data_IF_486379914698
#
_entry.id   IF_486379914698
#
_cell.length_a   1.000
_cell.length_b   1.000
_cell.length_c   1.000
_cell.angle_alpha   90.00
_cell.angle_beta   90.00
_cell.angle_gamma   90.00
#
_symmetry.space_group_name_H-M   'P 1'
#
loop_
_entity.id
_entity.type
_entity.pdbx_description
1 polymer ?
#
# COMPACT_ATOMS: atom_id res chain seq x y z
N UNK A 1 14.25 -9.45 13.34
CA UNK A 1 14.79 -10.08 12.49
C UNK A 1 13.94 -10.57 11.24
N UNK A 2 14.49 -10.25 9.85
CA UNK A 2 13.64 -10.29 8.83
C UNK A 2 13.71 -11.72 8.56
N UNK A 3 12.62 -12.28 9.01
CA UNK A 3 12.08 -14.15 8.88
C UNK A 3 10.41 -13.95 8.80
N UNK A 4 10.66 -14.87 7.36
CA UNK A 4 9.34 -14.76 6.69
C UNK A 4 8.81 -16.00 6.34
N UNK A 5 8.85 -17.54 7.31
CA UNK A 5 8.61 -18.51 7.33
C UNK A 5 7.52 -18.98 5.95
N UNK A 6 6.51 -18.14 6.61
CA UNK A 6 5.50 -18.27 5.28
C UNK A 6 5.25 -17.56 3.94
N UNK A 7 6.20 -16.70 3.75
CA UNK A 7 7.04 -16.83 2.53
C UNK A 7 8.57 -16.56 1.85
N UNK A 8 8.93 -18.15 1.69
CA UNK A 8 10.46 -17.75 1.77
C UNK A 8 11.29 -17.61 0.56
N UNK A 9 10.12 -17.23 -0.75
CA UNK A 9 10.54 -15.92 -1.77
C UNK A 9 10.83 -14.64 -1.60
N UNK A 10 9.96 -14.18 -0.21
CA UNK A 10 10.07 -12.99 -0.24
C UNK A 10 11.48 -12.60 0.88
N UNK A 11 11.72 -13.68 1.31
CA UNK A 11 12.81 -13.35 2.65
C UNK A 11 13.98 -14.13 1.94
N UNK A 12 14.25 -15.16 0.64
CA UNK A 12 15.27 -14.44 -0.59
C UNK A 12 15.60 -13.36 -1.23
N UNK A 13 14.43 -12.55 -1.34
CA UNK A 13 14.69 -10.96 -1.84
C UNK A 13 15.32 -10.42 -0.88
N UNK A 14 14.83 -10.11 0.47
CA UNK A 14 15.32 -9.98 1.40
C UNK A 14 16.90 -9.69 1.75
N UNK A 15 17.19 -11.05 1.44
CA UNK A 15 18.14 -11.79 1.56
C UNK A 15 19.54 -11.06 0.79
N UNK A 16 18.88 -11.11 -0.56
CA UNK A 16 19.50 -10.57 -1.51
C UNK A 16 19.94 -8.99 -1.63
N UNK A 17 18.94 -8.11 -0.76
CA UNK A 17 18.97 -6.90 -0.38
C UNK A 17 20.01 -6.37 0.57
N UNK A 18 20.04 -7.40 1.74
CA UNK A 18 20.80 -7.64 2.89
C UNK A 18 22.21 -8.15 1.93
N UNK A 19 22.78 -8.56 1.57
CA UNK A 19 23.86 -9.07 0.90
C UNK A 19 24.25 -7.79 -0.42
N UNK A 20 23.41 -7.26 -0.94
CA UNK A 20 23.72 -5.80 -1.52
C UNK A 20 24.99 -5.20 -0.67
N UNK A 21 24.05 -4.80 0.25
CA UNK A 21 24.55 -3.79 0.97
C UNK A 21 25.83 -3.81 1.64
N UNK A 22 26.19 -5.26 1.85
CA UNK A 22 27.27 -5.88 2.53
C UNK A 22 28.48 -5.70 1.54
N UNK A 23 28.12 -5.50 0.19
CA UNK A 23 29.45 -5.59 -1.04
C UNK A 23 29.42 -4.23 -1.50
N UNK A 24 28.43 -3.00 -0.73
CA UNK A 24 28.70 -1.70 -1.09
C UNK A 24 28.02 -1.24 -2.46
N UNK A 25 26.72 -1.63 -2.58
CA UNK A 25 25.37 -2.19 -3.44
C UNK A 25 24.60 -1.35 -2.96
N UNK A 26 24.19 -0.26 -2.77
CA UNK A 26 23.63 0.50 -1.38
C UNK A 26 22.20 0.71 -2.40
N UNK A 27 21.03 0.77 -1.24
CA UNK A 27 19.58 1.15 -2.42
C UNK A 27 19.78 3.19 -2.67
N UNK A 28 19.11 3.13 -3.76
CA UNK A 28 19.31 4.24 -4.59
C UNK A 28 17.79 5.09 -4.13
N UNK A 29 18.29 6.58 -3.45
CA UNK A 29 16.75 7.32 -3.26
C UNK A 29 15.87 7.91 -4.08
N UNK A 30 14.94 7.73 -4.17
CA UNK A 30 14.20 8.07 -5.43
C UNK A 30 13.91 9.67 -5.15
N UNK A 31 14.20 10.17 -6.25
CA UNK A 31 14.23 11.92 -5.91
C UNK A 31 12.86 12.39 -6.29
N UNK A 32 11.46 11.16 -6.54
CA UNK A 32 9.94 11.71 -6.84
C UNK A 32 9.63 11.53 -5.19
N UNK A 33 8.14 11.89 -5.53
CA UNK A 33 7.43 12.22 -4.04
C UNK A 33 7.47 12.79 -2.41
N UNK A 34 7.53 12.52 -2.13
CA UNK A 34 7.26 13.71 -0.87
C UNK A 34 7.71 12.97 0.63
N UNK A 35 8.35 11.57 0.47
CA UNK A 35 9.26 10.64 2.03
C UNK A 35 10.19 10.22 1.45
N UNK A 36 11.16 9.86 2.32
CA UNK A 36 12.19 9.01 2.01
C UNK A 36 11.71 7.35 1.26
N UNK A 37 12.01 7.54 0.19
CA UNK A 37 11.87 6.40 -0.28
C UNK A 37 13.40 6.01 -1.34
N UNK A 38 13.15 4.34 -1.32
CA UNK A 38 14.65 4.04 -1.90
C UNK A 38 14.33 2.50 -2.91
N UNK A 39 14.66 3.07 -3.90
CA UNK A 39 15.31 1.97 -5.18
C UNK A 39 16.58 0.58 -3.98
N UNK A 40 15.52 -0.30 -3.68
CA UNK A 40 17.30 -1.38 -3.35
C UNK A 40 17.19 -2.41 -4.30
N UNK A 41 18.57 -2.40 -4.50
CA UNK A 41 19.20 -3.45 -5.44
C UNK A 41 19.33 -4.64 -4.71
N UNK A 42 19.59 -5.41 -5.48
CA UNK A 42 20.12 -6.94 -5.92
C UNK A 42 21.83 -7.12 -5.49
N UNK A 43 22.56 -7.78 -5.29
CA UNK A 43 24.37 -7.64 -5.63
C UNK A 43 24.48 -7.33 -7.61
N UNK A 44 23.53 -7.56 -7.83
CA UNK A 44 24.15 -7.51 -9.34
C UNK A 44 23.47 -6.20 -9.78
N UNK A 45 23.27 -5.17 -8.85
CA UNK A 45 22.59 -3.88 -8.98
C UNK A 45 21.78 -3.34 -9.75
N UNK A 46 20.42 -4.93 -10.14
CA UNK A 46 19.24 -4.38 -10.41
C UNK A 46 17.97 -4.28 -8.93
N UNK A 47 17.17 -3.70 -9.77
CA UNK A 47 15.93 -3.20 -8.51
C UNK A 47 15.27 -4.60 -7.94
N UNK A 48 14.92 -4.83 -6.92
CA UNK A 48 14.47 -5.25 -6.30
C UNK A 48 13.16 -5.18 -5.59
N UNK A 49 13.37 -4.15 -5.21
CA UNK A 49 12.53 -3.49 -4.08
C UNK A 49 12.42 -2.14 -4.11
N UNK A 50 10.84 -1.13 -3.46
CA UNK A 50 10.88 -0.27 -3.17
C UNK A 50 10.83 -0.39 -1.35
N UNK A 51 11.76 0.23 -0.84
CA UNK A 51 11.98 0.64 0.61
C UNK A 51 11.27 1.98 1.50
N UNK A 52 10.39 2.11 2.29
CA UNK A 52 10.37 3.22 2.65
C UNK A 52 10.25 3.43 4.05
N UNK A 53 11.26 3.93 4.71
CA UNK A 53 11.59 3.57 5.90
C UNK A 53 10.65 4.15 6.73
N UNK A 54 10.42 4.02 8.11
CA UNK A 54 9.03 4.86 9.24
C UNK A 54 9.11 6.35 9.17
N UNK A 55 10.86 6.15 9.74
CA UNK A 55 11.15 7.79 10.46
C UNK A 55 11.50 8.92 9.23
N UNK A 56 11.31 8.42 7.98
CA UNK A 56 11.67 9.31 6.79
C UNK A 56 10.60 9.70 6.48
N UNK A 57 9.24 9.07 6.88
CA UNK A 57 7.55 9.92 5.68
C UNK A 57 8.02 11.01 6.29
N UNK A 58 6.31 11.55 5.90
CA UNK A 58 6.10 12.97 5.82
C UNK A 58 6.61 13.87 7.29
N UNK A 59 5.69 12.77 8.42
CA UNK A 59 5.44 12.98 9.65
C UNK A 59 6.71 12.30 10.15
N UNK A 60 7.89 12.20 9.69
CA UNK A 60 9.19 11.09 10.26
C UNK A 60 9.87 12.28 10.85
N UNK A 61 10.36 11.69 11.57
CA UNK A 61 11.53 12.53 12.90
C UNK A 61 12.63 13.09 11.95
N UNK A 62 12.83 12.11 11.20
CA UNK A 62 14.07 12.29 10.11
C UNK A 62 13.77 12.22 8.36
N UNK A 63 12.51 13.14 8.31
CA UNK A 63 12.05 13.53 6.80
C UNK A 63 13.28 14.07 6.19
N UNK A 64 13.57 13.25 4.91
CA UNK A 64 14.94 14.32 4.37
C UNK A 64 14.83 15.56 3.73
N UNK A 65 13.39 15.85 3.22
CA UNK A 65 12.70 17.02 2.35
C UNK A 65 12.17 17.82 3.50
N UNK A 66 13.03 18.97 3.38
CA UNK A 66 13.07 20.36 4.25
C UNK A 66 11.70 20.87 4.28
N UNK A 67 11.21 20.87 2.67
CA UNK A 67 9.52 21.75 2.46
C UNK A 67 8.83 21.59 3.71
N UNK A 68 8.34 20.42 3.70
CA UNK A 68 7.37 20.04 4.98
C UNK A 68 7.91 20.36 6.50
N UNK A 69 8.84 20.19 6.42
CA UNK A 69 9.72 21.15 8.01
C UNK A 69 8.70 22.88 8.09
N UNK A 70 9.12 23.41 7.40
CA UNK A 70 8.97 24.96 7.21
C UNK A 70 7.24 24.77 7.20
N UNK A 71 6.64 23.78 6.23
CA UNK A 71 5.24 23.91 6.30
C UNK A 71 3.91 23.63 7.39
N UNK A 72 5.15 22.50 8.02
CA UNK A 72 4.55 22.14 9.82
C UNK A 72 4.39 23.22 10.73
N UNK A 73 4.98 24.25 10.48
CA UNK A 73 5.49 24.85 11.51
C UNK A 73 4.47 26.58 11.17
N UNK A 74 4.21 26.24 9.52
CA UNK A 74 3.78 27.90 9.16
C UNK A 74 2.14 28.01 9.34
N UNK A 75 1.57 26.36 9.17
CA UNK A 75 -0.22 25.75 8.93
C UNK A 75 -0.60 24.54 9.26
N UNK A 76 -0.53 24.92 10.42
CA UNK A 76 -0.73 23.72 11.38
C UNK A 76 -2.15 23.08 11.59
N UNK A 77 -3.19 24.17 11.11
CA UNK A 77 -4.81 23.65 10.61
C UNK A 77 -5.02 23.14 9.21
N UNK A 78 -3.79 23.65 8.18
CA UNK A 78 -4.30 23.40 7.36
C UNK A 78 -3.18 21.78 7.02
N UNK A 79 -2.95 20.97 7.67
CA UNK A 79 -1.58 20.03 7.07
C UNK A 79 -1.78 18.78 7.86
N UNK A 80 -1.97 17.29 6.92
CA UNK A 80 -2.56 16.36 7.56
C UNK A 80 -3.86 15.66 7.28
N UNK A 81 -3.78 14.71 6.69
CA UNK A 81 -4.78 13.69 6.29
C UNK A 81 -5.37 13.68 8.25
N UNK A 82 -6.10 14.38 8.82
CA UNK A 82 -6.63 14.31 9.75
C UNK A 82 -7.59 13.14 10.11
N UNK A 83 -7.62 12.34 9.25
CA UNK A 83 -8.40 11.46 9.02
C UNK A 83 -7.14 9.90 9.28
N UNK A 84 -6.01 10.06 8.96
CA UNK A 84 -5.12 9.25 8.87
C UNK A 84 -4.18 9.31 10.43
N UNK A 85 -3.92 8.16 10.98
CA UNK A 85 -2.80 7.80 12.22
C UNK A 85 -1.60 8.22 11.92
N UNK A 86 -0.92 9.28 12.40
CA UNK A 86 0.26 9.50 12.11
C UNK A 86 1.70 8.48 11.86
N UNK A 87 2.44 8.89 11.15
CA UNK A 87 3.31 8.00 10.83
C UNK A 87 3.56 6.54 11.17
N UNK A 88 2.63 6.26 10.67
CA UNK A 88 1.88 4.25 10.27
C UNK A 88 2.13 4.39 8.62
N UNK A 89 2.72 5.19 7.83
CA UNK A 89 1.93 4.99 6.60
C UNK A 89 2.91 3.62 6.19
N UNK A 90 4.05 3.16 6.36
CA UNK A 90 4.35 1.68 6.08
C UNK A 90 3.93 0.82 6.63
N UNK A 91 2.95 0.77 7.74
CA UNK A 91 1.82 -0.78 8.08
C UNK A 91 0.68 -0.44 6.82
N UNK A 92 0.27 1.08 6.25
CA UNK A 92 -0.74 1.40 5.67
C UNK A 92 -0.43 -0.07 4.54
N UNK A 93 1.19 0.29 3.54
CA UNK A 93 1.52 -0.29 2.82
C UNK A 93 1.87 -1.85 2.94
N UNK A 94 2.03 -2.40 3.98
CA UNK A 94 2.62 -3.62 4.35
C UNK A 94 0.40 -4.30 4.86
N UNK A 95 -0.10 -3.25 4.99
CA UNK A 95 -1.86 -3.90 4.90
C UNK A 95 -2.55 -3.80 3.97
N UNK A 96 -2.02 -3.19 3.22
CA UNK A 96 -2.80 -3.40 1.54
C UNK A 96 -2.45 -4.29 0.78
N UNK A 97 -0.85 -5.17 1.26
CA UNK A 97 -0.84 -6.17 0.46
C UNK A 97 -1.08 -7.36 1.27
N UNK A 98 -1.77 -7.16 2.33
CA UNK A 98 -2.35 -7.94 3.16
C UNK A 98 -3.63 -8.35 3.18
N UNK A 99 -4.20 -7.19 2.90
CA UNK A 99 -5.50 -7.32 2.21
C UNK A 99 -5.78 -7.89 0.85
N UNK A 100 -5.29 -7.62 -0.30
CA UNK A 100 -4.80 -8.07 -1.40
C UNK A 100 -4.68 -9.63 -1.27
N UNK A 101 -3.59 -10.40 -0.80
CA UNK A 101 -3.53 -11.46 -0.49
C UNK A 101 -4.83 -12.14 0.02
N UNK A 102 -5.47 -12.17 0.82
CA UNK A 102 -6.52 -12.62 1.91
C UNK A 102 -7.05 -12.79 0.96
N UNK A 103 -7.91 -11.09 -0.23
CA UNK A 103 -8.78 -11.23 -0.97
C UNK A 103 -8.52 -12.20 -2.26
N UNK A 104 -6.94 -12.60 -2.46
CA UNK A 104 -6.63 -12.92 -3.96
C UNK A 104 -6.81 -12.54 -4.68
N UNK A 105 -6.69 -10.80 -4.68
CA UNK A 105 -6.84 -9.93 -5.54
C UNK A 105 -5.31 -9.93 -6.52
N UNK A 106 -4.28 -10.18 -6.05
CA UNK A 106 -3.12 -10.25 -6.66
C UNK A 106 -2.87 -9.20 -7.47
N UNK A 107 -2.98 -7.96 -6.81
CA UNK A 107 -2.49 -6.14 -7.56
C UNK A 107 -1.47 -5.99 -6.98
N UNK A 108 -1.34 -5.96 -5.44
CA UNK A 108 -0.52 -5.09 -4.53
C UNK A 108 0.87 -5.79 -5.34
N UNK A 109 1.58 -5.66 -5.42
CA UNK A 109 3.17 -6.06 -5.22
C UNK A 109 3.66 -6.44 -3.61
N UNK A 110 3.61 -7.97 -3.58
CA UNK A 110 3.77 -8.43 -2.02
C UNK A 110 4.45 -7.72 -1.33
N UNK A 111 4.13 -6.80 -0.16
CA UNK A 111 4.85 -5.65 0.94
C UNK A 111 4.86 -6.41 1.83
N UNK A 112 5.99 -6.58 2.92
CA UNK A 112 6.18 -6.79 3.84
C UNK A 112 6.78 -5.63 4.78
N UNK A 113 6.58 -5.76 6.52
CA UNK A 113 7.46 -4.87 7.30
C UNK A 113 8.68 -5.46 7.18
N UNK A 114 10.10 -4.41 6.98
CA UNK A 114 11.12 -5.27 6.90
C UNK A 114 12.16 -4.47 7.74
N UNK A 115 13.32 -4.55 7.99
CA UNK A 115 14.67 -3.74 8.91
C UNK A 115 15.57 -4.16 8.32
N UNK A 116 15.72 -2.79 7.52
CA UNK A 116 17.16 -2.79 6.64
C UNK A 116 18.07 -1.26 7.26
N UNK A 117 19.83 -1.65 7.46
CA UNK A 117 20.66 -0.63 7.39
C UNK A 117 21.33 -0.22 6.21
N UNK A 118 21.57 0.71 5.73
CA UNK A 118 22.32 1.44 4.65
C UNK A 118 22.77 2.63 4.76
N UNK A 119 24.23 2.99 4.09
CA UNK A 119 24.56 4.34 4.50
C UNK A 119 23.55 5.29 4.23
N UNK A 120 23.18 4.82 2.46
CA UNK A 120 22.52 6.11 1.96
C UNK A 120 20.88 6.30 2.60
N UNK A 121 20.60 5.73 3.64
CA UNK A 121 19.58 6.53 4.39
C UNK A 121 19.69 7.65 5.56
N UNK A 122 18.37 8.01 5.94
CA UNK A 122 19.06 9.67 6.39
C UNK A 122 19.38 9.19 7.64
N UNK A 123 20.82 9.35 8.36
CA UNK A 123 20.42 9.05 9.73
C UNK A 123 21.01 10.26 10.69
N UNK A 124 20.56 10.27 11.62
CA UNK A 124 21.31 11.37 12.62
C UNK A 124 22.55 11.67 12.51
N UNK A 125 23.08 12.71 12.91
CA UNK A 125 24.99 13.22 13.26
C UNK A 125 24.88 11.93 13.97
N UNK A 126 24.62 11.64 15.12
CA UNK A 126 24.98 11.01 16.22
C UNK A 126 25.13 9.74 16.04
N UNK A 127 23.76 8.60 14.98
CA UNK A 127 24.02 7.32 14.81
C UNK A 127 25.15 7.55 13.74
N UNK A 128 25.65 8.30 12.76
CA UNK A 128 26.69 8.00 11.96
C UNK A 128 27.89 8.13 12.65
N UNK A 129 28.15 9.06 13.77
CA UNK A 129 29.48 9.16 14.27
C UNK A 129 29.70 8.10 15.47
N UNK A 130 28.52 7.59 16.04
CA UNK A 130 28.68 5.60 16.99
C UNK A 130 29.14 4.49 15.96
N UNK A 131 28.10 5.07 14.55
CA UNK A 131 28.46 3.74 14.01
C UNK A 131 30.00 3.45 13.27
N UNK A 132 30.72 5.07 12.99
CA UNK A 132 31.76 4.84 12.63
C UNK A 132 32.68 4.09 13.93
N UNK A 133 33.01 5.34 15.19
CA UNK A 133 33.16 4.86 16.48
C UNK A 133 33.39 3.14 16.84
N UNK A 134 32.15 2.50 16.70
CA UNK A 134 32.18 1.47 16.94
C UNK A 134 33.00 0.55 16.12
N UNK A 135 32.85 0.80 14.52
CA UNK A 135 33.71 0.53 13.90
C UNK A 135 35.20 0.48 13.85
N UNK A 136 35.65 1.36 14.32
CA UNK A 136 37.42 1.71 14.51
C UNK A 136 37.53 1.00 16.31
N UNK A 137 36.93 1.23 16.99
CA UNK A 137 37.21 0.28 18.38
C UNK A 137 37.36 -1.29 17.93
N UNK A 138 36.39 -1.98 16.47
CA UNK A 138 36.49 -3.32 16.39
C UNK A 138 38.62 -3.46 15.88
N UNK A 139 37.99 -2.27 14.61
CA UNK A 139 39.25 -2.74 13.88
C UNK A 139 40.73 -2.65 14.96
N UNK A 140 40.56 -1.39 15.64
CA UNK A 140 42.11 -1.23 16.24
C UNK A 140 41.87 -2.18 17.92
N UNK A 141 40.84 -2.26 18.41
CA UNK A 141 40.78 -2.76 20.05
C UNK A 141 39.40 -4.32 19.89
N UNK A 142 40.18 -5.41 19.08
CA UNK A 142 38.92 -6.18 18.55
C UNK A 142 37.94 -6.88 20.28
N UNK A 143 39.06 -7.00 21.38
CA UNK A 143 38.22 -7.84 22.73
C UNK A 143 37.72 -6.63 23.18
N UNK A 144 37.43 -4.88 22.67
CA UNK A 144 36.06 -4.27 22.72
C UNK A 144 35.50 -4.43 21.64
N UNK A 145 35.45 -4.81 20.48
CA UNK A 145 34.31 -4.12 19.28
C UNK A 145 33.57 -5.93 19.75
N UNK A 146 34.22 -6.62 20.06
CA UNK A 146 33.55 -8.12 20.27
C UNK A 146 32.57 -8.09 21.15
N UNK A 147 32.03 -6.87 22.13
CA UNK A 147 31.37 -6.45 23.25
C UNK A 147 30.21 -5.89 22.82
N UNK A 148 30.31 -5.33 21.36
CA UNK A 148 29.29 -4.86 20.93
C UNK A 148 28.17 -5.57 20.40
N UNK A 149 27.21 -5.76 20.94
CA UNK A 149 26.04 -6.39 20.00
C UNK A 149 25.48 -6.05 18.76
N UNK A 150 25.97 -4.67 18.38
CA UNK A 150 25.72 -4.37 17.17
C UNK A 150 27.06 -3.58 16.37
N UNK A 151 27.48 -3.74 15.23
CA UNK A 151 28.52 -3.11 14.18
C UNK A 151 27.61 -2.24 13.42
N UNK A 152 27.51 -1.18 12.75
CA UNK A 152 27.27 -0.13 12.05
C UNK A 152 26.29 0.41 12.13
N UNK A 153 25.57 0.70 11.38
CA UNK A 153 24.21 1.58 11.57
C UNK A 153 23.04 0.93 12.18
N UNK A 154 22.09 1.39 12.70
CA UNK A 154 20.60 0.78 13.51
C UNK A 154 20.00 0.69 11.96
N UNK A 155 19.38 -0.29 12.25
CA UNK A 155 18.20 -0.67 10.93
C UNK A 155 17.21 0.14 11.36
N UNK A 156 16.67 0.99 10.10
CA UNK A 156 15.06 1.10 10.08
C UNK A 156 14.03 0.50 9.73
N UNK A 157 13.18 0.22 10.43
CA UNK A 157 11.50 -0.31 10.32
C UNK A 157 11.30 0.38 8.75
N UNK A 158 10.81 -0.56 7.89
CA UNK A 158 10.33 0.56 7.28
C UNK A 158 9.32 -0.54 6.06
N UNK A 159 8.17 -0.54 5.11
CA UNK A 159 8.04 -1.31 4.13
C UNK A 159 8.54 -1.37 2.84
N UNK A 160 8.97 -2.86 2.53
CA UNK A 160 9.67 -3.60 1.58
C UNK A 160 8.18 -4.17 0.33
N UNK A 161 8.34 -3.13 -0.57
CA UNK A 161 7.25 -3.65 -1.95
C UNK A 161 8.48 -4.51 -2.97
N UNK A 162 7.97 -5.24 -3.21
CA UNK A 162 8.45 -5.99 -4.58
C UNK A 162 8.43 -4.91 -5.36
N UNK A 163 9.81 -4.79 -5.97
CA UNK A 163 9.57 -4.04 -7.61
C UNK A 163 8.90 -4.83 -8.72
N UNK A 164 7.91 -4.28 -9.52
CA UNK A 164 7.51 -4.77 -10.86
C UNK A 164 8.19 -4.17 -11.82
N UNK A 165 8.56 -5.13 -13.46
CA UNK A 165 9.24 -4.63 -14.30
C UNK A 165 8.48 -4.66 -15.50
N UNK A 166 8.55 -3.54 -16.31
CA UNK A 166 7.50 -3.34 -17.47
C UNK A 166 6.20 -2.39 -17.32
N UNK A 167 6.28 -2.09 -16.20
CA UNK A 167 5.35 -1.45 -15.87
C UNK A 167 5.43 0.18 -16.18
N UNK A 168 4.06 1.24 -16.55
CA UNK A 168 4.18 2.29 -16.51
C UNK A 168 2.67 2.53 -15.65
N UNK A 169 2.94 3.86 -15.33
CA UNK A 169 1.60 4.78 -14.98
C UNK A 169 0.39 4.78 -15.43
N UNK A 170 -0.85 4.23 -15.12
CA UNK A 170 -2.21 3.87 -15.54
C UNK A 170 -2.62 4.96 -16.56
N UNK A 171 -2.39 6.49 -16.02
CA UNK A 171 -2.50 7.48 -16.82
C UNK A 171 -2.19 7.54 -18.28
N UNK A 172 -0.40 6.89 -18.34
CA UNK A 172 0.24 6.68 -19.44
C UNK A 172 -0.54 6.01 -20.47
N UNK A 173 -0.85 4.91 -19.94
CA UNK A 173 -2.25 3.82 -20.53
C UNK A 173 -3.13 3.95 -21.23
N UNK A 174 -4.08 4.65 -20.29
CA UNK A 174 -5.62 4.95 -20.14
C UNK A 174 -5.38 6.22 -21.64
N UNK A 175 -4.49 7.31 -21.80
CA UNK A 175 -4.47 7.98 -22.78
C UNK A 175 -4.31 7.54 -24.44
N UNK A 176 -3.20 5.95 -24.59
CA UNK A 176 -3.15 5.50 -25.56
C UNK A 176 -4.70 4.88 -25.92
N UNK A 177 -5.30 4.23 -25.08
CA UNK A 177 -5.94 3.22 -24.94
C UNK A 177 -7.28 4.16 -25.70
N UNK A 178 -7.83 5.79 -25.04
CA UNK A 178 -8.88 6.89 -25.33
C UNK A 178 -8.15 6.88 -26.92
N UNK A 179 -7.17 6.61 -27.80
CA UNK A 179 -6.55 7.04 -28.87
C UNK A 179 -6.78 5.81 -29.89
N UNK A 180 -6.09 4.32 -29.15
CA UNK A 180 -6.26 3.38 -30.03
C UNK A 180 -6.65 2.20 -28.76
N UNK A 181 -8.20 1.86 -29.05
CA UNK A 181 -9.07 1.57 -28.42
C UNK A 181 -8.22 -0.03 -28.15
N UNK A 182 -8.39 -1.12 -27.04
CA UNK A 182 -7.87 -1.97 -26.96
C UNK A 182 -8.98 -2.96 -27.73
N UNK A 183 -8.06 -4.14 -28.40
CA UNK A 183 -9.59 -5.42 -28.74
C UNK A 183 -10.52 -6.03 -27.61
N UNK A 184 -11.34 -6.15 -27.43
CA UNK A 184 -12.43 -6.50 -26.79
C UNK A 184 -12.19 -7.52 -25.59
N UNK A 185 -10.96 -8.27 -25.61
CA UNK A 185 -10.56 -9.81 -25.14
C UNK A 185 -9.18 -8.58 -24.13
N UNK A 186 -8.87 -8.46 -24.48
CA UNK A 186 -7.80 -7.35 -23.75
C UNK A 186 -8.64 -6.21 -22.55
N UNK A 187 -9.21 -5.55 -22.83
CA UNK A 187 -10.22 -4.60 -22.49
C UNK A 187 -10.86 -5.28 -21.67
N UNK A 188 -12.14 -6.75 -21.72
CA UNK A 188 -12.13 -7.42 -20.86
C UNK A 188 -11.28 -7.67 -19.62
N UNK A 189 -9.65 -7.94 -20.14
CA UNK A 189 -9.01 -8.33 -18.66
C UNK A 189 -8.34 -6.93 -18.31
N UNK A 190 -8.63 -6.08 -19.09
CA UNK A 190 -8.30 -4.99 -18.04
C UNK A 190 -9.63 -4.64 -16.90
N UNK A 191 -10.73 -4.32 -17.48
CA UNK A 191 -11.67 -4.62 -16.96
C UNK A 191 -11.62 -5.38 -15.40
N UNK A 192 -11.36 -6.59 -15.77
CA UNK A 192 -11.59 -7.47 -14.38
C UNK A 192 -10.17 -7.03 -13.48
N UNK A 193 -9.22 -6.45 -13.95
CA UNK A 193 -7.81 -6.11 -12.86
C UNK A 193 -8.55 -4.66 -12.54
N UNK A 194 -8.90 -3.56 -13.66
CA UNK A 194 -9.80 -2.68 -12.79
C UNK A 194 -10.44 -2.93 -11.38
N UNK A 195 -11.51 -4.02 -11.88
CA UNK A 195 -12.55 -4.30 -10.32
C UNK A 195 -11.75 -4.84 -9.24
N UNK A 196 -10.72 -5.15 -9.54
CA UNK A 196 -9.66 -5.48 -7.92
C UNK A 196 -9.07 -4.67 -7.93
N UNK A 197 -8.33 -3.17 -7.83
CA UNK A 197 -8.21 -1.92 -7.96
C UNK A 197 -8.98 -1.38 -6.94
N UNK A 198 -10.50 -1.15 -7.52
CA UNK A 198 -11.94 -0.53 -6.93
C UNK A 198 -11.96 -1.48 -5.86
N UNK A 199 -12.03 -3.00 -5.49
CA UNK A 199 -12.50 -3.62 -4.30
C UNK A 199 -11.47 -3.50 -3.38
N UNK A 200 -9.90 -3.48 -3.61
CA UNK A 200 -8.86 -2.77 -2.75
C UNK A 200 -8.93 -1.42 -2.05
N UNK A 201 -8.87 -0.28 -2.64
CA UNK A 201 -9.03 0.66 -2.21
C UNK A 201 -10.34 1.28 -2.08
N UNK A 202 -11.62 0.26 -2.14
CA UNK A 202 -12.85 0.89 -1.22
C UNK A 202 -12.87 0.59 -0.32
N UNK A 203 -12.11 -1.23 0.48
CA UNK A 203 -12.00 -1.62 1.19
C UNK A 203 -11.11 -0.84 2.74
N UNK A 204 -9.83 -0.78 1.87
CA UNK A 204 -8.98 -0.06 2.72
C UNK A 204 -9.08 1.54 2.91
N UNK A 205 -9.94 1.83 2.08
CA UNK A 205 -10.40 3.45 2.16
C UNK A 205 -9.49 4.14 1.25
N UNK A 206 -8.62 3.92 0.44
CA UNK A 206 -7.36 4.91 0.05
C UNK A 206 -7.60 6.32 -0.14
N UNK A 207 -6.89 7.09 0.28
CA UNK A 207 -7.08 8.48 -0.02
C UNK A 207 -6.30 9.16 -0.75
N UNK A 208 -5.55 8.58 -0.99
CA UNK A 208 -4.55 9.17 -2.53
C UNK A 208 -4.23 8.25 -3.56
N UNK A 209 -4.98 7.54 -4.08
CA UNK A 209 -5.46 6.93 -5.45
C UNK A 209 -5.18 7.92 -6.33
N UNK A 210 -4.61 8.56 -6.81
CA UNK A 210 -4.01 9.38 -8.43
C UNK A 210 -4.01 7.68 -9.50
N UNK A 211 -3.93 8.59 -11.11
CA UNK A 211 -4.33 7.77 -12.25
C UNK A 211 -2.53 7.23 -12.30
N UNK A 212 -1.27 8.25 -11.67
CA UNK A 212 0.11 7.87 -11.68
C UNK A 212 0.34 6.84 -10.50
N UNK A 213 -0.71 6.44 -9.71
CA UNK A 213 -0.73 5.78 -8.33
C UNK A 213 -0.67 4.05 -8.41
N UNK A 214 -1.47 3.97 -9.64
CA UNK A 214 -1.54 2.59 -9.92
C UNK A 214 -1.14 1.98 -11.54
N UNK A 215 -0.05 1.28 -11.74
CA UNK A 215 0.22 0.95 -13.02
C UNK A 215 -0.17 -0.33 -13.74
N UNK A 216 -0.36 -0.19 -15.11
CA UNK A 216 0.08 -0.71 -15.99
C UNK A 216 0.88 -1.28 -16.63
N UNK A 217 1.05 -2.97 -17.15
CA UNK A 217 1.48 -3.25 -17.96
C UNK A 217 1.01 -4.16 -19.31
N UNK A 218 1.05 -3.65 -20.25
CA UNK A 218 0.53 -4.31 -21.51
C UNK A 218 1.89 -4.83 -22.70
N UNK A 219 1.90 -5.89 -22.50
CA UNK A 219 2.73 -6.43 -23.45
C UNK A 219 2.12 -7.03 -24.67
N UNK A 220 1.72 -6.23 -25.90
CA UNK A 220 1.82 -6.56 -27.21
C UNK A 220 2.52 -6.97 -27.97
N UNK A 221 2.17 -8.15 -28.93
CA UNK A 221 3.03 -9.62 -29.44
C UNK A 221 3.85 -8.43 -30.79
N UNK A 222 3.39 -6.96 -31.03
CA UNK A 222 3.80 -6.24 -32.44
C UNK A 222 5.21 -5.87 -31.65
N UNK A 223 5.77 -5.62 -30.99
CA UNK A 223 7.10 -4.88 -30.67
C UNK A 223 8.48 -6.46 -30.79
N UNK A 224 7.68 -7.49 -30.95
CA UNK A 224 8.63 -9.12 -31.63
C UNK A 224 8.84 -8.70 -33.37
N UNK A 225 9.02 -7.38 -33.95
CA UNK A 225 9.31 -7.46 -35.14
C UNK A 225 11.13 -7.99 -35.68
N UNK A 226 11.97 -8.16 -34.52
CA UNK A 226 13.17 -8.79 -35.06
C UNK A 226 13.45 -10.32 -35.22
N UNK A 227 12.61 -11.31 -35.35
CA UNK A 227 12.67 -12.73 -35.60
C UNK A 227 12.06 -13.32 -36.47
N UNK A 228 12.06 -12.76 -37.77
CA UNK A 228 11.46 -13.67 -38.77
C UNK A 228 12.43 -15.35 -38.44
N UNK A 229 11.65 -16.34 -37.73
CA UNK A 229 12.05 -17.79 -38.50
C UNK A 229 11.22 -18.84 -37.72
N UNK A 230 11.27 -19.64 -38.82
CA UNK A 230 10.05 -20.44 -39.33
C UNK A 230 9.53 -21.85 -37.98
N UNK A 231 8.71 -21.69 -37.33
CA UNK A 231 8.08 -22.52 -37.15
C UNK A 231 6.28 -22.10 -36.08
N UNK A 232 5.45 -22.44 -36.40
CA UNK A 232 4.10 -22.04 -35.75
C UNK A 232 4.44 -20.91 -34.31
N UNK A 233 4.37 -19.87 -35.18
CA UNK A 233 4.15 -18.67 -34.19
C UNK A 233 2.80 -18.42 -33.63
N UNK A 234 3.17 -19.19 -32.18
CA UNK A 234 2.11 -19.38 -30.86
C UNK A 234 2.09 -17.73 -30.84
N UNK A 235 0.85 -17.33 -31.35
CA UNK A 235 0.59 -15.70 -31.23
C UNK A 235 0.15 -15.57 -29.61
N UNK A 236 1.07 -15.34 -28.61
CA UNK A 236 0.59 -14.92 -27.22
C UNK A 236 0.05 -14.23 -27.02
N UNK A 237 -1.05 -14.09 -26.38
CA UNK A 237 -2.35 -13.32 -26.55
C UNK A 237 -1.85 -12.15 -25.48
N UNK A 238 -1.89 -10.62 -25.88
CA UNK A 238 -1.13 -9.98 -25.52
C UNK A 238 -2.21 -9.89 -23.65
N UNK A 239 -0.91 -9.59 -22.86
CA UNK A 239 -1.51 -9.99 -21.22
C UNK A 239 -1.60 -8.53 -20.93
N UNK A 240 -2.45 -8.18 -20.12
CA UNK A 240 -2.70 -6.33 -19.43
C UNK A 240 -2.68 -7.02 -18.03
N UNK A 241 -1.67 -6.62 -17.36
CA UNK A 241 -1.71 -6.45 -15.95
C UNK A 241 -1.69 -5.33 -15.13
N UNK A 242 -2.51 -5.02 -14.05
CA UNK A 242 -2.23 -3.88 -13.02
C UNK A 242 -1.53 -4.18 -11.84
N UNK A 243 -0.96 -3.43 -11.55
CA UNK A 243 -0.27 -3.40 -10.01
C UNK A 243 -0.49 -1.98 -9.39
N UNK A 244 -0.99 -2.27 -7.88
CA UNK A 244 -1.55 -1.29 -6.94
C UNK A 244 -0.12 -1.06 -6.34
N UNK A 245 0.45 0.31 -6.33
CA UNK A 245 1.72 0.94 -6.12
C UNK A 245 0.98 1.88 -4.60
N UNK A 246 2.46 2.21 -3.49
CA UNK A 246 2.10 3.25 -3.28
C UNK A 246 0.53 3.77 -2.14
N UNK A 247 0.32 2.52 -1.54
CA UNK A 247 -0.54 2.43 -0.73
C UNK A 247 -1.02 3.47 1.10
N UNK A 248 0.37 3.96 0.99
CA UNK A 248 0.69 4.51 2.53
C UNK A 248 -0.30 4.92 3.10
N UNK A 249 -1.34 5.22 2.05
CA UNK A 249 -2.31 6.46 2.52
C UNK A 249 -3.77 6.04 2.49
N UNK A 250 -3.76 4.78 3.21
CA UNK A 250 -5.14 4.24 3.41
C UNK A 250 -5.05 4.06 5.11
N UNK A 251 -6.71 3.17 4.94
CA UNK A 251 -6.67 2.68 6.61
C UNK A 251 -6.81 4.00 7.56
N UNK A 252 -8.13 4.51 7.17
CA UNK A 252 -8.62 5.78 7.90
C UNK A 252 -9.17 6.15 9.41
N UNK A 253 -9.30 6.31 10.33
CA UNK A 253 -9.98 6.25 11.53
C UNK A 253 -11.27 6.69 11.43
N UNK A 254 -11.63 7.53 10.90
CA UNK A 254 -12.99 8.05 10.23
C UNK A 254 -12.88 8.54 8.69
N UNK A 255 -14.25 8.47 8.08
CA UNK A 255 -14.39 9.19 6.50
C UNK A 255 -14.11 10.42 6.56
N UNK A 256 -13.45 11.13 5.59
CA UNK A 256 -13.01 12.38 5.43
C UNK A 256 -14.17 13.36 5.54
N UNK A 257 -13.95 14.48 6.34
CA UNK A 257 -14.90 15.79 6.39
C UNK A 257 -15.02 16.19 5.16
N UNK A 258 -16.40 16.76 4.63
CA UNK A 258 -16.48 17.03 3.51
C UNK A 258 -15.42 18.02 2.59
N UNK A 259 -15.15 18.40 3.25
CA UNK A 259 -14.16 20.17 2.66
C UNK A 259 -12.70 19.52 2.51
N UNK A 260 -11.94 18.25 2.51
CA UNK A 260 -11.33 17.42 2.38
C UNK A 260 -12.00 16.30 1.97
N UNK A 261 -12.50 15.96 0.73
CA UNK A 261 -13.40 14.65 0.29
C UNK A 261 -12.46 13.31 0.30
N UNK A 262 -11.12 13.88 -0.56
CA UNK A 262 -10.00 12.11 -0.70
C UNK A 262 -10.83 11.40 -1.84
N UNK A 263 -11.28 12.23 -3.17
CA UNK A 263 -12.11 10.76 -3.89
C UNK A 263 -10.91 9.87 -4.46
N UNK A 264 -11.73 8.79 -4.87
CA UNK A 264 -11.15 7.87 -5.77
C UNK A 264 -10.84 8.43 -7.19
N UNK A 265 -9.69 8.38 -7.62
CA UNK A 265 -9.95 9.48 -9.00
C UNK A 265 -10.00 8.63 -9.82
N UNK A 266 -9.80 7.21 -9.78
CA UNK A 266 -10.03 6.16 -10.91
C UNK A 266 -12.23 6.65 -11.20
N UNK A 267 -12.77 6.89 -10.12
CA UNK A 267 -14.29 7.04 -10.23
C UNK A 267 -14.62 7.86 -11.18
N UNK A 268 -13.94 8.70 -12.07
CA UNK A 268 -14.01 9.63 -12.86
C UNK A 268 -13.46 9.15 -14.25
N UNK A 269 -13.38 7.74 -14.82
CA UNK A 269 -13.49 7.09 -15.42
C UNK A 269 -13.96 6.46 -16.45
N UNK A 270 -13.94 6.36 -17.60
CA UNK A 270 -15.03 5.57 -18.39
C UNK A 270 -15.70 3.99 -18.16
N UNK A 271 -14.38 3.12 -17.41
CA UNK A 271 -14.55 2.13 -17.06
C UNK A 271 -14.98 2.21 -15.60
N UNK A 272 -15.26 3.44 -14.65
CA UNK A 272 -16.15 2.96 -12.93
C UNK A 272 -17.04 3.26 -13.50
N UNK A 273 -17.88 3.35 -14.92
CA UNK A 273 -19.52 3.28 -15.37
C UNK A 273 -19.74 1.59 -15.22
N UNK A 274 -19.03 0.69 -15.34
CA UNK A 274 -19.47 -0.25 -15.87
C UNK A 274 -19.57 -1.12 -14.84
N UNK A 275 -20.86 -1.81 -14.52
CA UNK A 275 -21.22 -2.66 -13.78
C UNK A 275 -20.21 -4.00 -13.41
N UNK A 276 -19.81 -3.83 -12.07
CA UNK A 276 -19.17 -5.16 -11.47
C UNK A 276 -19.47 -6.38 -12.39
N UNK A 277 -18.47 -7.19 -12.70
CA UNK A 277 -18.46 -8.23 -13.48
C UNK A 277 -19.06 -9.54 -12.69
N UNK A 278 -19.40 -10.92 -13.37
CA UNK A 278 -20.27 -12.17 -12.51
C UNK A 278 -18.53 -12.54 -11.77
N UNK A 279 -17.38 -12.46 -12.15
CA UNK A 279 -16.03 -12.76 -11.85
C UNK A 279 -15.86 -12.33 -10.81
N UNK A 280 -15.97 -11.07 -10.72
CA UNK A 280 -15.66 -10.47 -9.21
C UNK A 280 -16.30 -10.78 -8.17
N UNK A 281 -17.87 -10.57 -8.41
CA UNK A 281 -19.11 -10.77 -7.51
C UNK A 281 -18.38 -12.18 -6.53
N UNK A 282 -18.52 -13.60 -7.87
CA UNK A 282 -17.97 -14.62 -7.66
C UNK A 282 -16.87 -14.85 -6.70
N UNK A 283 -15.74 -14.10 -6.86
CA UNK A 283 -14.39 -13.78 -5.90
C UNK A 283 -14.50 -13.44 -5.34
N UNK A 284 -15.17 -12.12 -4.97
CA UNK A 284 -15.35 -11.33 -3.04
C UNK A 284 -16.54 -11.65 -2.65
N UNK A 285 -17.85 -12.23 -2.84
CA UNK A 285 -19.27 -11.72 -2.24
C UNK A 285 -18.74 -13.08 -1.05
N UNK A 286 -18.21 -14.24 -1.05
CA UNK A 286 -18.31 -15.72 -0.34
C UNK A 286 -17.09 -14.91 0.98
N UNK A 287 -16.19 -14.36 0.21
CA UNK A 287 -15.60 -14.09 1.87
C UNK A 287 -15.98 -12.63 2.19
N UNK A 288 -16.56 -11.76 1.96
CA UNK A 288 -16.88 -10.72 2.77
C UNK A 288 -18.14 -10.83 3.24
N UNK A 289 -18.78 -11.41 2.70
CA UNK A 289 -20.42 -11.55 2.95
C UNK A 289 -20.05 -12.76 4.55
N UNK A 290 -19.38 -13.68 4.80
CA UNK A 290 -18.78 -14.23 5.82
C UNK A 290 -17.95 -13.67 6.67
N UNK A 291 -19.34 -13.34 8.28
CA UNK A 291 -18.67 -12.75 8.81
C UNK A 291 -16.94 -13.01 9.78
N UNK A 292 -17.04 -14.67 9.79
CA UNK A 292 -15.41 -14.92 10.08
C UNK A 292 -14.02 -14.48 9.37
N UNK A 293 -14.73 -14.47 7.78
CA UNK A 293 -13.56 -13.83 6.85
C UNK A 293 -13.30 -12.42 7.63
N UNK A 294 -14.08 -11.74 7.33
CA UNK A 294 -14.03 -10.46 8.24
C UNK A 294 -13.45 -9.99 9.69
N UNK A 295 -13.98 -10.99 10.42
CA UNK A 295 -12.70 -11.28 11.67
C UNK A 295 -11.73 -11.55 11.60
N UNK A 296 -11.25 -12.81 10.64
CA UNK A 296 -10.25 -12.96 10.43
C UNK A 296 -9.10 -11.86 9.84
N UNK A 297 -9.80 -11.45 9.18
CA UNK A 297 -8.93 -10.35 8.58
C UNK A 297 -8.74 -9.00 9.44
N UNK A 298 -9.58 -8.22 10.51
CA UNK A 298 -8.97 -8.10 11.66
C UNK A 298 -8.24 -8.45 12.31
N UNK A 299 -8.30 -9.46 12.58
CA UNK A 299 -6.92 -10.17 13.23
C UNK A 299 -5.57 -10.39 12.80
N UNK A 300 -5.51 -10.71 11.56
CA UNK A 300 -4.53 -10.35 10.59
C UNK A 300 -4.16 -8.84 10.95
N UNK A 301 -4.98 -7.90 10.38
CA UNK A 301 -4.41 -6.21 10.86
C UNK A 301 -4.11 -5.83 12.09
N UNK A 302 -4.91 -6.51 12.84
CA UNK A 302 -4.51 -6.21 14.65
C UNK A 302 -2.89 -6.85 14.26
N UNK A 303 -2.73 -8.48 14.68
CA UNK A 303 -1.32 -8.86 14.54
C UNK A 303 -0.68 -7.63 13.46
N UNK A 304 -0.40 -7.11 12.73
CA UNK A 304 0.63 -6.22 11.28
C UNK A 304 0.57 -4.88 12.75
N UNK A 305 -0.25 -4.51 12.62
CA UNK A 305 -0.70 -3.19 13.00
C UNK A 305 0.01 -2.69 14.70
N UNK A 306 -0.02 -4.11 15.56
CA UNK A 306 0.49 -3.98 16.83
C UNK A 306 2.15 -3.95 16.91
N UNK A 307 2.53 -3.72 15.99
CA UNK A 307 4.10 -4.48 15.73
C UNK A 307 4.85 -2.62 15.89
N UNK A 308 3.73 -1.51 15.73
CA UNK A 308 3.87 -0.02 15.91
C UNK A 308 4.00 0.09 17.31
N UNK A 309 5.67 0.93 17.72
CA UNK A 309 5.58 1.55 19.08
C UNK A 309 4.49 2.32 19.56
N UNK A 310 3.88 2.82 18.72
CA UNK A 310 2.88 3.81 18.88
C UNK A 310 1.19 3.44 18.30
N UNK A 311 1.39 2.52 18.80
CA UNK A 311 -0.16 1.53 18.52
C UNK A 311 -0.91 1.61 19.24
N UNK A 312 -2.26 2.48 19.33
CA UNK A 312 -3.37 2.88 20.13
C UNK A 312 -4.53 2.13 19.38
N UNK A 313 -4.92 1.23 20.52
CA UNK A 313 -6.19 0.06 20.43
C UNK A 313 -7.30 0.55 19.95
N UNK A 314 -7.70 2.01 20.40
CA UNK A 314 -9.00 2.98 20.40
C UNK A 314 -8.72 3.29 18.90
N UNK A 315 -7.59 3.78 18.53
CA UNK A 315 -7.50 4.06 16.99
C UNK A 315 -7.92 2.90 16.24
N UNK A 316 -6.70 1.44 16.24
CA UNK A 316 -7.26 0.30 15.15
C UNK A 316 -8.94 0.31 15.57
N UNK A 317 -9.42 0.04 16.57
CA UNK A 317 -11.20 -0.33 16.43
C UNK A 317 -11.66 0.81 15.75
N UNK A 318 -11.58 2.28 15.51
CA UNK A 318 -11.61 2.60 14.50
C UNK A 318 -11.41 2.82 13.23
N UNK A 319 -10.02 2.50 12.71
CA UNK A 319 -10.06 2.03 11.60
C UNK A 319 -10.85 0.91 11.19
N UNK A 320 -11.11 0.12 11.79
CA UNK A 320 -11.79 -1.56 11.97
C UNK A 320 -13.27 -0.82 11.07
N UNK A 321 -14.07 -0.03 11.78
CA UNK A 321 -15.33 0.30 12.33
C UNK A 321 -15.61 0.92 10.86
N UNK A 322 -14.09 1.81 9.92
CA UNK A 322 -14.19 2.39 8.89
C UNK A 322 -14.78 1.57 7.89
N UNK A 323 -13.78 0.30 7.75
CA UNK A 323 -13.15 -0.80 7.05
C UNK A 323 -15.08 -1.72 6.97
N UNK A 324 -15.24 -2.04 8.14
CA UNK A 324 -16.59 -2.82 8.26
C UNK A 324 -17.58 -2.33 7.44
N UNK A 325 -17.77 -0.46 7.74
CA UNK A 325 -18.94 0.32 6.70
C UNK A 325 -18.56 0.08 5.52
N UNK A 326 -17.30 0.35 4.98
CA UNK A 326 -16.54 0.23 3.32
C UNK A 326 -17.44 -1.35 3.21
N UNK A 327 -17.31 -2.53 3.57
CA UNK A 327 -17.61 -3.99 2.99
C UNK A 327 -19.07 -4.12 3.32
N UNK A 328 -19.76 -3.10 4.00
CA UNK A 328 -20.87 -3.67 3.83
C UNK A 328 -21.35 -2.82 2.78
N UNK A 329 -21.16 -1.35 2.59
CA UNK A 329 -21.61 -1.09 1.16
C UNK A 329 -20.98 -1.61 -0.42
N UNK A 330 -19.57 -2.38 -0.22
CA UNK A 330 -19.43 -3.04 -1.14
C UNK A 330 -20.50 -4.07 -1.35
N UNK A 331 -20.28 -5.06 -0.25
CA UNK A 331 -21.13 -6.45 -0.38
C UNK A 331 -22.95 -5.95 -0.91
N UNK A 332 -23.18 -4.81 -0.79
CA UNK A 332 -24.55 -4.19 -1.34
C UNK A 332 -24.38 -4.10 -2.66
N UNK A 333 -23.16 -3.42 -3.11
CA UNK A 333 -23.24 -2.89 -4.48
C UNK A 333 -22.86 -4.08 -5.51
N UNK A 334 -21.87 -4.80 -4.57
CA UNK A 334 -21.72 -6.40 -5.35
C UNK A 334 -23.09 -7.44 -5.47
N UNK A 335 -24.06 -7.52 -4.71
CA UNK A 335 -25.36 -8.46 -5.02
C UNK A 335 -26.23 -7.38 -5.55
N UNK A 336 -26.37 -5.75 -5.85
CA UNK A 336 -27.13 -5.18 -6.75
C UNK A 336 -26.36 -5.33 -8.06
N UNK A 337 -25.51 -5.91 -7.94
CA UNK A 337 -24.99 -5.42 -9.91
C UNK A 337 -24.39 -4.20 -9.61
N UNK A 338 -24.14 -3.15 -9.24
CA UNK A 338 -23.64 -1.78 -8.89
C UNK A 338 -22.05 -1.44 -9.81
N UNK A 339 -21.87 -0.41 -10.31
CA UNK A 339 -20.89 -0.11 -10.65
C UNK A 339 -20.09 0.82 -9.79
N UNK A 340 -18.59 0.47 -9.90
CA UNK A 340 -17.51 1.10 -9.29
C UNK A 340 -17.96 2.77 -8.73
N UNK A 341 -18.42 3.41 -10.14
CA UNK A 341 -19.38 5.26 -9.98
C UNK A 341 -20.16 4.92 -8.64
N UNK A 342 -21.72 4.13 -8.68
CA UNK A 342 -22.44 3.78 -8.03
C UNK A 342 -22.14 3.73 -6.45
N UNK A 343 -21.17 2.82 -6.48
CA UNK A 343 -20.75 2.33 -5.02
C UNK A 343 -20.05 3.16 -4.42
N UNK A 344 -19.17 4.42 -5.13
CA UNK A 344 -18.50 5.41 -4.53
C UNK A 344 -19.55 6.91 -4.06
N UNK A 345 -20.50 7.11 -5.06
CA UNK A 345 -22.01 7.48 -4.81
C UNK A 345 -22.53 6.96 -3.34
N UNK A 346 -22.25 5.90 -2.88
CA UNK A 346 -23.47 5.38 -1.48
C UNK A 346 -22.76 5.98 -0.31
N UNK A 347 -23.92 6.25 0.73
CA UNK A 347 -23.42 7.26 1.99
C UNK A 347 -22.24 6.37 2.59
N UNK A 348 -21.07 7.37 2.78
CA UNK A 348 -20.50 6.57 3.74
C UNK A 348 -21.15 5.89 5.62
N UNK A 349 -20.83 4.34 5.62
CA UNK A 349 -21.41 4.05 6.98
C UNK A 349 -20.04 3.44 8.23
N UNK A 350 -20.10 4.08 9.36
CA UNK A 350 -19.14 3.29 10.23
C UNK A 350 -20.20 2.17 10.43
N UNK A 351 -19.67 1.37 11.09
CA UNK A 351 -19.92 0.11 11.61
C UNK A 351 -19.33 -0.60 13.06
N UNK A 352 -19.41 0.25 14.18
CA UNK A 352 -18.89 -0.48 15.36
C UNK A 352 -19.09 -1.31 16.42
N UNK A 353 -18.58 -2.36 16.68
CA UNK A 353 -18.91 -3.57 18.08
C UNK A 353 -20.06 -2.80 18.98
N UNK A 354 -20.27 -2.83 19.63
CA UNK A 354 -21.09 -2.87 20.94
C UNK A 354 -20.12 -3.64 22.17
N UNK A 355 -19.13 -2.62 23.01
CA UNK A 355 -18.93 -3.80 23.89
C UNK A 355 -19.71 -4.15 24.53
N UNK A 356 -20.42 -5.39 25.28
CA UNK A 356 -21.32 -5.96 26.19
C UNK A 356 -20.70 -5.74 27.29
N UNK A 357 -20.60 -5.51 28.05
CA UNK A 357 -20.62 -5.85 29.71
C UNK A 357 -20.53 -6.44 30.40
N UNK A 358 -21.39 -7.77 29.52
CA UNK A 358 -21.67 -8.94 30.11
C UNK A 358 -20.60 -10.11 28.98
N UNK A 359 -20.75 -10.90 30.13
CA UNK A 359 -20.02 -12.66 29.52
C UNK A 359 -20.69 -13.20 28.37
N UNK A 360 -21.78 -12.58 27.61
CA UNK A 360 -22.17 -13.33 26.41
C UNK A 360 -21.99 -13.35 25.23
N UNK A 361 -21.91 -14.17 24.30
CA UNK A 361 -21.18 -14.52 23.64
C UNK A 361 -21.92 -13.86 22.28
N UNK A 362 -22.72 -13.18 22.19
CA UNK A 362 -22.92 -12.25 21.30
C UNK A 362 -22.42 -10.45 20.88
N UNK A 363 -22.12 -10.64 20.03
CA UNK A 363 -21.45 -9.53 19.42
C UNK A 363 -22.61 -8.69 18.82
N UNK A 364 -23.03 -7.40 19.30
CA UNK A 364 -23.83 -6.02 18.79
C UNK A 364 -23.32 -5.73 17.76
N UNK A 365 -23.32 -5.47 17.09
CA UNK A 365 -23.02 -4.34 15.84
C UNK A 365 -23.88 -3.10 15.75
N UNK A 366 -23.66 -2.21 15.65
CA UNK A 366 -24.15 -0.49 15.80
C UNK A 366 -23.74 0.05 14.07
N UNK A 367 -24.92 0.12 13.76
CA UNK A 367 -24.43 1.21 12.16
C UNK A 367 -24.98 2.67 12.55
N UNK A 368 -23.76 3.23 11.73
CA UNK A 368 -24.44 4.40 12.22
C UNK A 368 -23.82 5.48 10.55
N UNK A 369 -24.58 5.99 10.17
CA UNK A 369 -24.22 7.13 9.25
C UNK A 369 -23.61 8.48 9.16
N UNK A 370 -22.58 8.84 8.81
CA UNK A 370 -21.91 9.94 8.84
C UNK A 370 -22.86 11.21 8.00
N UNK A 371 -23.57 11.55 9.14
CA UNK A 371 -24.50 13.50 8.20
C UNK A 371 -24.04 14.01 9.17
N UNK A 372 -22.76 14.58 8.85
CA UNK A 372 -22.23 16.35 9.35
C UNK A 372 -22.64 16.91 7.85
N UNK A 373 -23.92 18.06 8.32
CA UNK A 373 -23.84 18.91 6.97
C UNK A 373 -22.59 19.65 6.73
N UNK A 374 -22.05 20.21 5.79
CA UNK A 374 -21.21 21.01 5.39
C UNK A 374 -21.43 22.42 6.27
N UNK A 375 -20.02 23.01 7.15
CA UNK A 375 -20.70 23.96 8.03
C UNK A 375 -20.55 25.63 6.92
N UNK A 376 -20.33 25.17 5.47
CA UNK A 376 -20.74 26.40 5.04
C UNK A 376 -22.16 26.01 4.00
N UNK A 377 -23.09 25.38 4.14
CA UNK A 377 -24.31 25.37 3.48
C UNK A 377 -24.39 27.18 2.89
N UNK A 378 -24.08 27.93 1.98
CA UNK A 378 -25.14 29.00 1.57
C UNK A 378 -26.45 28.67 0.80
N UNK A 379 -27.34 29.57 1.21
CA UNK A 379 -28.44 29.07 1.41
C UNK A 379 -29.39 28.36 0.00
#
# INVERSE_FOLDING_TARGET
>A
RNDFPEDPEFAEVVRRAELASERGIFPERISQGSSGSYFVKDPQGKIIGVFKPKNEEPYGQLNPKWTKWLQKLCCPCCFGRDCLVLNQGYLSEAGASLVDQKLELNIVPRTKVVYLASETFNYSAIDRVKSRGKRLALEKVPKVGQRFNRIGLPPKVGSFQLFVEGYKDADYWLRRFEAEPLPENTNRQLLLQFERLVVLDYIIRNTDRGNDNWLIKYDCPLDSAGVRDSDWVVVKEPIIKLAAIDNGLAFPLKHPDSWRAYPFYWAWLPQAKIPFSQEIKDLILPKISDPNFVKDLEEDLYELFKKDPGFDRGQFHKQIAVMRGQILNLTQALKDGKSPLHLVQMPPVIVETARSHQRSASESYTQSFQSRKPFFSWW
#
